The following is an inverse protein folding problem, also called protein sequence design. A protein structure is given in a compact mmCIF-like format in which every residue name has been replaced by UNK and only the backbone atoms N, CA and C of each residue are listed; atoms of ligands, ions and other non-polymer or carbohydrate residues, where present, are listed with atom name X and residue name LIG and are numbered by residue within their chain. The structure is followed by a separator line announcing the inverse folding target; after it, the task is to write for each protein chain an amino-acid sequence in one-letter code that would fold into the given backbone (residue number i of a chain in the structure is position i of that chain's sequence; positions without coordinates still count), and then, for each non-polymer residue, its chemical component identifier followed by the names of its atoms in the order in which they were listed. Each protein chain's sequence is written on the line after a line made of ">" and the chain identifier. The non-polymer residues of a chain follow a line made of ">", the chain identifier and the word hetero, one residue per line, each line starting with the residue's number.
data_IF_385926234698
#
_entry.id   IF_385926234698
#
_cell.length_a   1.000
_cell.length_b   1.000
_cell.length_c   1.000
_cell.angle_alpha   90.00
_cell.angle_beta   90.00
_cell.angle_gamma   90.00
#
_symmetry.space_group_name_H-M   'P 1'
#
loop_
_entity.id
_entity.type
_entity.pdbx_description
1 polymer ?
#
# COMPACT_ATOMS: atom_id res chain seq x y z
N UNK A 1 10.29 -23.81 -25.87
CA UNK A 1 10.30 -23.56 -24.13
C UNK A 1 9.50 -21.85 -23.97
N UNK A 2 8.41 -21.92 -23.99
CA UNK A 2 7.55 -20.95 -23.62
C UNK A 2 6.47 -20.83 -22.77
N UNK A 3 6.27 -22.07 -22.09
CA UNK A 3 5.17 -22.33 -21.32
C UNK A 3 5.69 -22.08 -19.29
N UNK A 4 7.05 -22.07 -19.83
CA UNK A 4 7.20 -21.84 -17.81
C UNK A 4 7.86 -20.16 -18.03
N UNK A 5 8.05 -19.01 -19.11
CA UNK A 5 7.88 -17.80 -18.53
C UNK A 5 6.39 -17.03 -18.44
N UNK A 6 5.52 -17.69 -18.63
CA UNK A 6 4.36 -17.10 -18.21
C UNK A 6 3.39 -17.66 -17.17
N UNK A 7 4.23 -18.59 -16.57
CA UNK A 7 4.06 -18.54 -14.60
C UNK A 7 4.58 -17.76 -13.77
N UNK A 8 5.21 -17.31 -14.22
CA UNK A 8 6.73 -16.50 -13.78
C UNK A 8 5.92 -15.00 -13.40
N UNK A 9 5.30 -14.29 -14.64
CA UNK A 9 5.19 -13.19 -14.36
C UNK A 9 4.40 -12.61 -13.54
N UNK A 10 3.24 -12.95 -13.13
CA UNK A 10 2.65 -12.71 -12.00
C UNK A 10 2.92 -12.52 -10.72
N UNK A 11 4.28 -13.25 -10.50
CA UNK A 11 4.92 -13.53 -9.40
C UNK A 11 5.75 -12.50 -9.56
N UNK A 12 6.78 -11.80 -10.52
CA UNK A 12 7.47 -11.13 -10.63
C UNK A 12 6.72 -9.57 -10.07
N UNK A 13 6.06 -9.61 -10.48
CA UNK A 13 4.88 -7.84 -10.59
C UNK A 13 4.42 -8.10 -8.75
N UNK A 14 3.77 -9.29 -8.10
CA UNK A 14 3.78 -9.51 -6.84
C UNK A 14 4.70 -9.02 -5.78
N UNK A 15 6.34 -9.24 -6.21
CA UNK A 15 7.56 -9.16 -5.68
C UNK A 15 7.98 -7.82 -5.72
N UNK A 16 7.91 -6.81 -6.82
CA UNK A 16 7.80 -5.23 -7.18
C UNK A 16 6.59 -4.62 -6.66
N UNK A 17 5.37 -5.18 -6.39
CA UNK A 17 4.56 -4.64 -5.96
C UNK A 17 4.50 -4.82 -3.92
N UNK A 18 5.21 -5.54 -3.25
CA UNK A 18 5.32 -5.95 -2.29
C UNK A 18 6.16 -4.76 -1.44
N UNK A 19 7.33 -4.59 -2.80
CA UNK A 19 8.35 -3.79 -2.11
C UNK A 19 7.95 -2.24 -2.13
N UNK A 20 7.20 -1.66 -3.42
CA UNK A 20 6.71 -0.79 -3.20
C UNK A 20 5.41 -0.52 -2.59
N UNK A 21 4.83 -1.38 -1.87
CA UNK A 21 3.93 -1.47 -0.52
C UNK A 21 5.24 -1.23 0.79
N UNK A 22 5.98 -1.48 0.90
CA UNK A 22 6.48 -1.13 2.10
C UNK A 22 7.14 0.05 2.19
N UNK A 23 7.52 0.79 0.90
CA UNK A 23 8.18 2.37 0.47
C UNK A 23 6.81 2.70 1.47
N UNK A 24 5.57 2.56 0.48
CA UNK A 24 4.31 3.14 1.22
C UNK A 24 4.60 2.90 2.20
N UNK A 25 4.56 1.76 3.20
CA UNK A 25 4.85 1.58 4.45
C UNK A 25 5.72 2.64 5.32
N UNK A 26 6.68 2.72 4.92
CA UNK A 26 7.39 4.05 5.79
C UNK A 26 6.94 4.68 5.43
N UNK A 27 6.33 5.50 4.92
CA UNK A 27 5.55 6.67 5.04
C UNK A 27 4.19 6.53 5.87
N UNK A 28 3.60 5.62 6.14
CA UNK A 28 2.77 5.22 6.79
C UNK A 28 3.09 5.33 8.57
N UNK A 29 4.36 4.93 8.44
CA UNK A 29 5.25 4.71 9.99
C UNK A 29 5.67 6.11 10.45
N UNK A 30 6.62 6.81 9.18
CA UNK A 30 6.58 8.70 9.66
C UNK A 30 5.27 9.37 9.80
N UNK A 31 4.74 8.76 9.32
CA UNK A 31 3.29 9.90 9.35
C UNK A 31 2.78 10.05 10.77
N UNK A 32 3.05 9.09 11.42
CA UNK A 32 3.17 9.11 13.09
C UNK A 32 3.29 10.58 13.71
N UNK A 33 4.35 11.31 13.03
CA UNK A 33 4.87 12.27 13.66
C UNK A 33 3.83 13.24 13.54
N UNK A 34 3.09 13.17 12.41
CA UNK A 34 2.16 14.78 12.22
C UNK A 34 0.86 14.26 12.31
N UNK A 35 0.22 12.93 11.52
CA UNK A 35 -0.92 12.59 11.97
C UNK A 35 -1.72 11.75 13.80
N UNK A 36 -2.37 12.40 14.08
CA UNK A 36 -2.99 12.18 15.60
C UNK A 36 -3.17 10.68 15.38
N UNK A 37 -2.97 9.89 16.36
CA UNK A 37 -2.80 8.66 16.93
C UNK A 37 -4.31 7.44 16.38
N UNK A 38 -5.63 8.68 16.64
CA UNK A 38 -7.04 8.18 16.66
C UNK A 38 -7.48 8.39 14.64
N UNK A 39 -6.43 8.71 13.79
CA UNK A 39 -6.37 8.73 12.24
C UNK A 39 -5.28 7.84 12.28
N UNK A 40 -4.52 7.47 12.38
CA UNK A 40 -3.12 6.71 12.49
C UNK A 40 -3.72 5.19 12.59
N UNK A 41 -4.05 4.90 13.90
CA UNK A 41 -4.30 3.47 13.85
C UNK A 41 -5.63 2.98 12.77
N UNK A 42 -6.31 3.33 12.42
CA UNK A 42 -7.40 2.80 11.74
C UNK A 42 -6.60 3.03 10.27
N UNK A 43 -5.55 3.75 10.00
CA UNK A 43 -4.54 4.15 8.63
C UNK A 43 -3.92 3.12 8.42
N UNK A 44 -3.30 2.49 9.33
CA UNK A 44 -2.09 1.72 9.63
C UNK A 44 -3.26 0.05 9.45
N UNK A 45 -4.16 -0.35 10.16
CA UNK A 45 -5.47 -1.35 10.01
C UNK A 45 -5.62 -1.49 8.06
N UNK A 46 -5.52 -0.15 7.84
CA UNK A 46 -6.03 -0.46 6.22
C UNK A 46 -5.23 -0.65 5.73
N UNK A 47 -3.70 -0.12 5.61
CA UNK A 47 -2.48 -0.54 4.84
C UNK A 47 -2.07 -2.33 5.30
N UNK A 48 -2.27 -2.41 6.65
CA UNK A 48 -2.25 -4.19 7.09
C UNK A 48 -3.05 -4.82 5.70
N UNK A 49 -4.39 -4.52 6.29
CA UNK A 49 -5.25 -5.11 5.29
C UNK A 49 -5.18 -5.24 3.79
N UNK A 50 -4.57 -4.29 2.92
CA UNK A 50 -3.73 -4.06 1.37
C UNK A 50 -3.10 -5.28 1.55
N UNK A 51 -1.67 -5.37 2.61
CA UNK A 51 -1.07 -6.18 2.39
C UNK A 51 -1.21 -7.32 2.79
N UNK A 52 -2.49 -7.58 3.42
CA UNK A 52 -2.87 -9.20 3.29
C UNK A 52 -3.87 -9.95 1.83
N UNK A 53 -4.40 -8.42 1.58
CA UNK A 53 -4.62 -8.95 -0.20
C UNK A 53 -3.88 -9.31 -0.83
N UNK A 54 -2.84 -8.05 -1.30
CA UNK A 54 -1.64 -8.08 -1.95
C UNK A 54 -1.11 -9.94 -1.92
N UNK A 55 -0.97 -10.14 -0.58
CA UNK A 55 -0.74 -11.76 -0.42
C UNK A 55 -1.33 -12.52 -0.80
N UNK A 56 -2.52 -12.50 -1.20
CA UNK A 56 -3.85 -13.13 -0.85
C UNK A 56 -3.93 -13.11 -2.81
N UNK A 57 -3.84 -12.02 -3.74
CA UNK A 57 -3.95 -11.89 -4.84
C UNK A 57 -2.33 -12.45 -5.71
N UNK A 58 -1.58 -12.60 -4.84
CA UNK A 58 -0.33 -13.02 -5.43
C UNK A 58 -0.16 -14.74 -5.11
N UNK A 59 -0.45 -15.40 -3.77
CA UNK A 59 -1.22 -16.55 -3.77
C UNK A 59 -1.87 -17.22 -5.11
N UNK A 60 -2.89 -16.76 -5.68
CA UNK A 60 -3.63 -16.24 -6.70
C UNK A 60 -3.17 -16.60 -8.38
N UNK A 61 -1.78 -15.85 -8.32
CA UNK A 61 -0.95 -15.62 -9.29
C UNK A 61 -1.69 -14.77 -9.82
N UNK A 62 -2.44 -13.80 -9.53
CA UNK A 62 -3.10 -12.54 -10.04
C UNK A 62 -2.41 -10.91 -10.27
N UNK A 63 -2.56 -10.49 -11.47
CA UNK A 63 -2.16 -9.40 -12.62
C UNK A 63 -2.14 -8.15 -11.00
N UNK A 64 -3.00 -8.32 -10.47
CA UNK A 64 -3.62 -7.33 -9.53
C UNK A 64 -3.08 -6.91 -8.52
N UNK A 65 -2.23 -7.58 -8.31
CA UNK A 65 -1.23 -7.22 -7.56
C UNK A 65 -0.28 -5.80 -6.91
N UNK A 66 -0.24 -4.93 -8.05
CA UNK A 66 0.10 -3.57 -7.80
C UNK A 66 -1.28 -2.76 -7.41
N UNK A 67 -2.35 -3.05 -7.25
CA UNK A 67 -3.47 -2.15 -6.70
C UNK A 67 -3.38 -1.70 -5.77
N UNK A 68 -2.77 -2.72 -4.85
CA UNK A 68 -2.76 -2.61 -3.42
C UNK A 68 -1.50 -1.62 -2.92
N UNK A 69 -0.43 -1.31 -3.47
CA UNK A 69 0.21 -0.04 -3.44
C UNK A 69 0.12 0.93 -3.86
N UNK A 70 -0.44 1.19 -4.83
CA UNK A 70 -1.17 2.17 -5.23
C UNK A 70 -2.52 2.86 -4.75
N UNK A 71 -3.47 1.95 -4.03
CA UNK A 71 -4.71 2.63 -3.39
C UNK A 71 -4.10 2.77 -1.61
N UNK A 72 -2.69 2.14 -1.13
CA UNK A 72 -2.31 2.69 -0.26
C UNK A 72 -1.20 3.75 -0.57
N UNK A 73 -0.61 4.37 -1.60
CA UNK A 73 -0.18 5.48 -2.07
C UNK A 73 -1.52 6.65 -1.66
N UNK A 74 -2.55 6.85 -2.61
CA UNK A 74 -3.85 7.17 -2.66
C UNK A 74 -4.14 7.39 -1.37
N UNK A 75 -4.64 6.82 -1.07
CA UNK A 75 -5.24 6.93 0.66
C UNK A 75 -4.48 7.55 1.77
N UNK A 76 -2.95 7.42 1.96
CA UNK A 76 -2.20 8.35 2.42
C UNK A 76 -2.29 10.10 1.64
N UNK A 77 -2.24 9.72 0.66
CA UNK A 77 -1.91 11.26 -0.10
C UNK A 77 -3.24 11.79 0.31
N UNK A 78 -4.52 11.24 -0.12
CA UNK A 78 -5.53 11.55 0.31
C UNK A 78 -5.63 12.23 1.93
N UNK A 79 -5.33 11.44 2.52
CA UNK A 79 -5.24 12.15 4.07
C UNK A 79 -4.54 12.83 4.30
N UNK A 80 -3.27 12.95 4.31
CA UNK A 80 -2.25 14.09 4.64
C UNK A 80 -2.82 15.29 3.42
N UNK A 81 -3.17 15.44 2.36
CA UNK A 81 -3.78 16.75 2.15
C UNK A 81 -5.38 16.92 2.85
N UNK A 82 -6.27 16.07 2.87
CA UNK A 82 -7.27 16.71 3.50
C UNK A 82 -7.07 16.92 5.25
N UNK A 83 -5.96 16.51 5.75
CA UNK A 83 -5.65 16.85 7.11
C UNK A 83 -5.07 18.29 7.26
N UNK A 84 -4.17 18.56 6.31
CA UNK A 84 -3.46 19.95 6.13
C UNK A 84 -5.09 21.02 5.58
N UNK A 85 -5.17 20.66 5.01
CA UNK A 85 -6.62 21.40 4.62
C UNK A 85 -7.83 21.77 4.99
N UNK A 86 -8.46 20.72 5.93
CA UNK A 86 -9.58 20.40 6.87
C UNK A 86 -9.32 20.75 8.45
N UNK A 87 -8.36 20.40 8.71
CA UNK A 87 -8.06 19.95 9.75
C UNK A 87 -6.67 21.00 10.66
N UNK A 88 -5.95 21.40 9.39
CA UNK A 88 -5.05 22.42 9.76
C UNK A 88 -3.79 21.89 10.86
N UNK A 89 -3.60 20.39 9.65
CA UNK A 89 -2.30 19.88 10.56
C UNK A 89 -0.96 20.26 9.42
N UNK A 90 -0.06 20.88 10.78
CA UNK A 90 1.23 21.32 10.24
C UNK A 90 2.01 19.84 9.74
N UNK A 91 2.37 19.77 8.30
CA UNK A 91 3.49 19.10 7.91
C UNK A 91 4.77 19.78 8.29
#
# INVERSE_FOLDING_TARGET
>A
METVTRARGPLVVAGLAAVLHLVVGYFYLAGGLVIPGYVLFPLWAVWLLLAWWLVTLARRNSWWTPLAPVAAAVLFLVVITVGEQVLGWQG
#
